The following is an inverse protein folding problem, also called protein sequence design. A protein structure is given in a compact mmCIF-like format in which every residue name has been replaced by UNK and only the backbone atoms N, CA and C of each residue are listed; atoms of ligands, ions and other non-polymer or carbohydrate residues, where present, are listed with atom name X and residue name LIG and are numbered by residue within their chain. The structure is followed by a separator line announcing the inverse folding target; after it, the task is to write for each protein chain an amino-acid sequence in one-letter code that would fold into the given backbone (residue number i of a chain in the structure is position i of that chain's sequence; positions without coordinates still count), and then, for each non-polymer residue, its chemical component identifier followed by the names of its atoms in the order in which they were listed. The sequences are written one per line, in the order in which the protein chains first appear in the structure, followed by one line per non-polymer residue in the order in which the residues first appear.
data_IF_575525355235
#
_entry.id   IF_575525355235
#
_cell.length_a   1.000
_cell.length_b   1.000
_cell.length_c   1.000
_cell.angle_alpha   90.00
_cell.angle_beta   90.00
_cell.angle_gamma   90.00
#
_symmetry.space_group_name_H-M   'P 1'
#
loop_
_entity.id
_entity.type
_entity.pdbx_description
1 polymer ?
#
# COMPACT_ATOMS: atom_id res chain seq x y z
N UNK A 1 -22.49 21.76 -9.09
CA UNK A 1 -21.64 22.67 -8.34
C UNK A 1 -20.52 21.08 -7.72
N UNK A 2 -19.18 21.02 -8.62
CA UNK A 2 -18.56 20.08 -8.41
C UNK A 2 -18.17 20.68 -6.61
N UNK A 3 -18.63 19.64 -5.41
CA UNK A 3 -17.91 20.01 -4.25
C UNK A 3 -16.78 18.97 -4.25
N UNK A 4 -15.36 19.23 -4.90
CA UNK A 4 -14.49 18.35 -4.95
C UNK A 4 -13.30 18.79 -3.59
N UNK A 5 -13.56 17.24 -2.53
CA UNK A 5 -12.91 17.72 -1.22
C UNK A 5 -11.76 18.32 -1.16
N UNK A 6 -11.17 17.71 -2.54
CA UNK A 6 -9.66 19.17 -2.58
C UNK A 6 -9.77 20.49 -2.01
N UNK A 7 -10.83 21.03 -2.43
CA UNK A 7 -11.14 22.77 -1.63
C UNK A 7 -11.36 22.83 -0.14
N UNK A 8 -12.07 21.48 0.76
CA UNK A 8 -11.84 21.12 2.51
C UNK A 8 -10.61 20.93 2.77
N UNK A 9 -9.34 20.88 2.18
CA UNK A 9 -8.04 20.60 2.84
C UNK A 9 -7.79 19.01 3.16
N UNK A 10 -6.42 18.76 3.45
CA UNK A 10 -6.29 17.31 3.63
C UNK A 10 -7.03 16.50 4.79
N UNK A 11 -6.53 17.19 5.73
CA UNK A 11 -7.85 17.16 7.16
C UNK A 11 -8.79 16.42 7.15
N UNK A 12 -9.52 17.24 6.46
CA UNK A 12 -11.03 17.35 6.29
C UNK A 12 -11.33 16.02 5.73
N UNK A 13 -10.54 16.02 4.27
CA UNK A 13 -10.23 14.53 3.63
C UNK A 13 -10.54 13.38 4.20
N UNK A 14 -9.53 13.62 4.81
CA UNK A 14 -8.99 11.85 5.81
C UNK A 14 -10.11 11.77 6.72
N UNK A 15 -10.55 13.14 7.49
CA UNK A 15 -11.90 12.42 8.31
C UNK A 15 -12.50 11.80 7.87
N UNK A 16 -13.36 12.55 6.86
CA UNK A 16 -14.52 11.93 5.91
C UNK A 16 -14.31 10.92 5.21
N UNK A 17 -12.81 10.55 4.60
CA UNK A 17 -13.06 8.87 3.94
C UNK A 17 -12.48 7.67 4.96
N UNK A 18 -11.86 8.05 5.88
CA UNK A 18 -10.78 7.15 6.52
C UNK A 18 -11.10 7.36 7.79
N UNK A 19 -11.77 6.25 8.42
CA UNK A 19 -12.50 6.47 9.89
C UNK A 19 -12.04 5.19 10.08
N UNK A 20 -11.24 5.04 11.35
CA UNK A 20 -10.39 4.23 11.97
C UNK A 20 -11.80 2.90 12.89
N UNK A 21 -12.96 3.91 13.17
CA UNK A 21 -13.39 3.12 13.91
C UNK A 21 -14.93 2.29 13.25
N UNK A 22 -15.03 2.63 11.72
CA UNK A 22 -15.89 1.63 10.48
C UNK A 22 -15.00 1.24 9.65
N UNK A 23 -13.76 1.00 9.25
CA UNK A 23 -12.70 0.68 8.66
C UNK A 23 -13.04 1.40 7.08
N UNK A 24 -14.11 2.28 6.88
CA UNK A 24 -14.53 2.75 5.81
C UNK A 24 -13.37 3.84 5.39
N UNK A 25 -13.74 3.50 3.55
CA UNK A 25 -12.20 3.95 2.59
C UNK A 25 -11.39 3.04 2.82
N UNK A 26 -10.66 2.27 3.82
CA UNK A 26 -9.11 1.50 3.53
C UNK A 26 -9.55 0.07 2.63
N UNK A 27 -10.67 -0.42 2.56
CA UNK A 27 -11.29 -1.16 1.62
C UNK A 27 -10.91 -0.83 -0.15
N UNK A 28 -11.31 0.16 -0.55
CA UNK A 28 -11.27 0.85 -1.67
C UNK A 28 -9.30 1.01 -2.02
N UNK A 29 -9.02 1.13 -1.08
CA UNK A 29 -7.37 0.97 -1.22
C UNK A 29 -6.87 -0.22 -1.81
N UNK A 30 -7.29 -1.56 0.09
CA UNK A 30 -6.97 -3.31 -0.87
C UNK A 30 -7.13 -3.36 -1.61
N UNK A 31 -8.59 -2.91 -2.43
CA UNK A 31 -8.75 -3.76 -3.94
C UNK A 31 -8.20 -3.42 -4.54
N UNK A 32 -7.21 -2.37 -4.70
CA UNK A 32 -6.56 -1.23 -5.57
C UNK A 32 -6.83 -0.86 -6.68
N UNK A 33 -7.99 0.16 -6.12
CA UNK A 33 -9.03 0.99 -6.76
C UNK A 33 -7.38 2.47 -7.20
N UNK A 34 -7.88 2.83 -7.92
CA UNK A 34 -6.61 3.57 -8.92
C UNK A 34 -6.63 5.06 -8.31
N UNK A 35 -8.05 5.31 -7.93
CA UNK A 35 -8.42 6.44 -7.19
C UNK A 35 -8.37 6.91 -5.72
N UNK A 36 -8.57 5.14 -5.30
CA UNK A 36 -8.22 5.44 -3.87
C UNK A 36 -7.01 5.29 -3.41
N UNK A 37 -6.40 4.93 -4.01
CA UNK A 37 -4.80 4.67 -3.31
C UNK A 37 -4.34 6.04 -4.32
N UNK A 38 -4.30 6.46 -5.55
CA UNK A 38 -3.75 7.71 -5.33
C UNK A 38 -3.93 9.05 -3.83
N UNK A 39 -5.21 8.88 -3.99
CA UNK A 39 -5.79 9.56 -2.69
C UNK A 39 -5.11 9.17 -1.36
N UNK A 40 -5.11 8.23 -1.05
CA UNK A 40 -4.35 7.46 0.23
C UNK A 40 -3.16 8.17 0.00
N UNK A 41 -1.95 8.23 -1.11
CA UNK A 41 -0.92 8.42 -1.11
C UNK A 41 -0.50 10.27 -0.54
N UNK A 42 -1.45 10.59 -1.34
CA UNK A 42 -1.68 12.68 -1.14
C UNK A 42 -1.99 12.86 0.67
N UNK A 43 -2.62 11.63 0.94
CA UNK A 43 -3.15 12.03 2.27
C UNK A 43 -2.11 11.61 3.27
N UNK A 44 -1.43 10.55 3.38
CA UNK A 44 -0.44 9.72 4.26
C UNK A 44 0.17 10.80 4.88
N UNK A 45 0.88 11.81 4.58
CA UNK A 45 2.08 12.42 5.28
C UNK A 45 0.84 13.41 6.34
N UNK A 46 -0.19 13.71 6.17
CA UNK A 46 -1.21 14.39 7.22
C UNK A 46 -1.50 12.98 8.29
N UNK A 47 -1.79 12.21 7.93
CA UNK A 47 -2.34 10.82 8.54
C UNK A 47 -1.55 10.63 9.76
N UNK A 48 -2.29 10.50 10.82
CA UNK A 48 -1.25 10.12 12.18
C UNK A 48 -2.32 8.89 12.91
N UNK A 49 -1.32 8.52 13.45
CA UNK A 49 -2.34 7.35 14.36
C UNK A 49 -2.95 6.28 13.75
N UNK A 50 -4.32 5.58 14.08
CA UNK A 50 -4.98 4.50 13.43
C UNK A 50 -4.61 4.52 11.77
N UNK A 51 -4.85 5.87 11.47
CA UNK A 51 -5.43 6.48 10.20
C UNK A 51 -4.02 6.21 9.33
N UNK A 52 -2.69 6.46 9.66
CA UNK A 52 -1.72 6.78 9.36
C UNK A 52 -1.78 4.85 9.17
N UNK A 53 -1.27 4.31 9.89
CA UNK A 53 -1.34 2.37 10.57
C UNK A 53 -2.34 2.03 9.41
N UNK A 54 -3.29 2.14 9.06
CA UNK A 54 -4.26 1.77 8.33
C UNK A 54 -3.94 2.13 6.84
N UNK A 55 -3.95 3.04 6.72
CA UNK A 55 -3.65 3.37 5.15
C UNK A 55 -2.47 3.36 4.38
N UNK A 56 -1.20 2.94 5.39
CA UNK A 56 0.08 2.38 5.22
C UNK A 56 -0.30 0.47 5.18
N UNK A 57 -0.96 0.45 6.23
CA UNK A 57 -1.26 -1.26 5.72
C UNK A 57 -2.06 -1.71 4.61
N UNK A 58 -3.09 -0.44 3.89
CA UNK A 58 -3.68 -1.00 2.88
C UNK A 58 -3.15 -0.27 1.85
N UNK A 59 -2.23 0.45 1.43
CA UNK A 59 -1.39 0.36 0.45
C UNK A 59 -0.48 -0.80 0.03
N UNK A 60 -0.04 -1.42 1.40
CA UNK A 60 0.84 -2.75 1.27
C UNK A 60 -0.18 -3.73 0.66
N UNK A 61 -1.64 -3.67 0.76
CA UNK A 61 -2.10 -4.68 0.19
C UNK A 61 -2.31 -4.14 -1.27
N UNK A 62 -2.44 -2.90 -1.87
CA UNK A 62 -2.22 -2.30 -2.96
C UNK A 62 -1.55 -2.45 -4.22
N UNK A 63 -0.37 -2.77 -3.21
CA UNK A 63 0.93 -3.91 -3.93
C UNK A 63 0.54 -4.74 -4.83
N UNK A 64 0.01 -5.51 -4.18
CA UNK A 64 0.13 -6.98 -4.54
C UNK A 64 -1.73 -7.06 -5.56
N UNK A 65 -2.49 -6.43 -5.13
CA UNK A 65 -3.83 -6.21 -6.09
C UNK A 65 -3.86 -5.58 -7.50
N UNK A 66 -2.82 -4.08 -7.16
CA UNK A 66 -2.49 -3.36 -8.11
C UNK A 66 -0.91 -2.71 -8.65
N UNK A 67 -0.10 -3.75 -8.55
CA UNK A 67 1.12 -3.47 -8.21
C UNK A 67 1.39 -1.91 -8.92
N UNK A 68 1.04 -1.73 -10.28
CA UNK A 68 1.76 -0.75 -11.62
C UNK A 68 1.34 0.23 -11.08
N UNK A 69 -0.35 0.57 -10.65
CA UNK A 69 -0.47 2.00 -10.12
C UNK A 69 0.24 2.30 -8.44
N UNK A 70 0.47 1.45 -7.88
CA UNK A 70 1.03 1.61 -6.42
C UNK A 70 2.42 2.00 -6.98
N UNK A 71 3.00 1.22 -7.40
CA UNK A 71 4.62 1.49 -7.72
C UNK A 71 4.83 2.33 -8.55
N UNK A 72 3.79 2.95 -9.20
CA UNK A 72 3.98 3.96 -10.01
C UNK A 72 3.87 5.16 -9.37
N UNK A 73 2.92 5.26 -7.67
CA UNK A 73 2.92 6.20 -7.04
C UNK A 73 4.47 5.90 -5.77
N UNK A 74 4.33 5.21 -5.71
CA UNK A 74 5.53 4.85 -5.08
C UNK A 74 6.67 5.40 -5.51
N UNK A 75 6.83 5.35 -6.93
CA UNK A 75 7.81 6.28 -7.47
C UNK A 75 8.27 7.75 -7.23
N UNK A 76 6.75 8.16 -7.21
CA UNK A 76 6.83 9.55 -7.32
C UNK A 76 6.82 10.09 -5.93
N UNK A 77 6.37 9.53 -4.88
CA UNK A 77 6.20 9.92 -3.66
C UNK A 77 7.25 9.37 -2.90
N UNK A 78 7.72 9.88 -1.47
CA UNK A 78 8.88 9.83 -0.78
C UNK A 78 8.42 9.41 0.88
N UNK A 79 7.26 8.59 0.72
CA UNK A 79 6.76 8.05 1.33
C UNK A 79 6.68 6.66 1.39
N UNK A 80 7.03 6.05 2.93
CA UNK A 80 6.89 4.83 3.52
C UNK A 80 7.30 3.79 2.26
N UNK A 81 7.96 2.74 2.77
CA UNK A 81 8.27 1.32 2.11
C UNK A 81 7.18 0.29 2.70
N UNK A 82 5.93 0.51 1.35
CA UNK A 82 5.33 -0.57 1.10
C UNK A 82 5.33 -1.94 0.65
N UNK A 83 6.90 -1.69 0.33
CA UNK A 83 6.91 -3.62 -0.65
C UNK A 83 6.62 -4.51 0.25
N UNK A 84 6.66 -4.51 1.33
CA UNK A 84 6.66 -5.60 2.31
C UNK A 84 4.68 -5.73 2.15
N UNK A 85 4.40 -6.69 2.17
CA UNK A 85 2.95 -6.46 2.44
C UNK A 85 2.34 -6.41 4.43
N UNK A 86 1.82 -5.82 4.35
CA UNK A 86 1.57 -5.76 6.01
C UNK A 86 0.60 -7.31 6.38
N UNK A 87 1.08 -8.00 7.29
CA UNK A 87 1.54 -9.04 7.89
C UNK A 87 0.93 -9.42 9.10
N UNK A 88 -0.52 -8.85 10.09
CA UNK A 88 -0.90 -8.76 11.22
C UNK A 88 -1.11 -10.47 11.80
N UNK A 89 -0.19 -11.14 12.56
CA UNK A 89 -0.20 -12.18 13.38
C UNK A 89 -0.61 -13.05 12.59
N UNK A 90 0.06 -12.97 11.50
CA UNK A 90 0.37 -14.41 10.70
C UNK A 90 0.65 -15.86 10.91
N UNK A 91 0.31 -16.95 10.49
CA UNK A 91 1.38 -17.87 11.23
C UNK A 91 2.80 -18.23 10.26
N UNK A 92 3.34 -18.40 10.34
CA UNK A 92 4.56 -18.62 9.14
C UNK A 92 4.42 -19.09 7.99
N UNK A 93 3.37 -20.14 7.30
CA UNK A 93 3.29 -20.56 6.25
C UNK A 93 2.17 -19.72 5.49
N UNK A 94 1.43 -18.99 6.53
CA UNK A 94 0.32 -17.89 5.67
C UNK A 94 1.56 -16.91 5.51
N UNK A 95 2.14 -16.35 6.28
CA UNK A 95 3.34 -15.30 6.08
C UNK A 95 4.41 -15.82 4.57
N UNK A 96 4.78 -16.81 4.26
CA UNK A 96 5.37 -17.27 3.09
C UNK A 96 4.33 -16.97 1.80
N UNK A 97 3.13 -17.62 2.34
CA UNK A 97 2.17 -17.81 0.76
C UNK A 97 2.13 -16.27 0.56
N UNK A 98 1.92 -15.22 1.32
CA UNK A 98 1.71 -13.93 1.20
C UNK A 98 2.84 -13.18 0.45
N UNK A 99 4.25 -13.82 0.95
CA UNK A 99 4.91 -13.68 0.16
C UNK A 99 5.31 -13.50 -1.43
N UNK A 100 4.82 -15.36 -1.56
CA UNK A 100 4.37 -15.54 -2.68
C UNK A 100 3.85 -14.72 -3.60
N UNK A 101 2.83 -14.58 -3.06
CA UNK A 101 1.91 -13.53 -4.15
C UNK A 101 2.35 -12.41 -4.41
N UNK A 102 2.88 -12.11 -3.22
CA UNK A 102 3.76 -10.28 -3.35
C UNK A 102 4.36 -9.95 -4.53
N UNK A 103 5.33 -11.25 -4.50
CA UNK A 103 6.55 -11.51 -5.52
C UNK A 103 6.16 -11.63 -6.97
N UNK A 104 5.13 -12.83 -6.78
CA UNK A 104 4.23 -12.84 -8.49
C UNK A 104 4.05 -11.76 -8.66
N UNK A 105 3.17 -10.47 -7.92
CA UNK A 105 2.62 -9.61 -8.43
C UNK A 105 3.39 -8.60 -9.35
N UNK A 106 4.80 -8.38 -7.77
CA UNK A 106 5.69 -7.54 -8.49
C UNK A 106 6.71 -8.12 -10.03
N UNK A 107 6.74 -9.36 -9.98
CA UNK A 107 7.18 -10.12 -11.14
C UNK A 107 6.25 -9.30 -12.56
N UNK A 108 5.02 -9.59 -12.15
CA UNK A 108 4.00 -9.06 -13.48
C UNK A 108 4.34 -7.90 -13.65
N UNK A 109 4.64 -6.39 -13.06
CA UNK A 109 4.88 -5.17 -13.34
C UNK A 109 6.33 -5.66 -14.74
N UNK A 110 5.66 -5.04 -16.18
CA UNK A 110 6.44 -5.08 -17.07
C UNK A 110 6.95 -3.28 -17.52
N UNK A 111 6.30 -2.83 -17.13
CA UNK A 111 6.64 -1.26 -17.59
C UNK A 111 8.01 -0.81 -17.00
N UNK A 112 8.94 -0.33 -18.23
CA UNK A 112 10.10 -0.18 -17.91
C UNK A 112 9.93 0.95 -17.11
N UNK A 113 9.69 1.99 -16.81
CA UNK A 113 9.17 2.92 -16.19
C UNK A 113 9.43 2.68 -14.70
N UNK A 114 9.04 1.99 -14.45
CA UNK A 114 8.85 1.34 -12.92
C UNK A 114 10.10 -0.18 -12.56
N UNK A 115 10.48 -0.54 -13.32
CA UNK A 115 12.16 -1.06 -13.44
C UNK A 115 12.77 -0.68 -12.01
N UNK A 116 13.08 0.58 -11.43
CA UNK A 116 13.97 0.37 -10.26
C UNK A 116 12.63 0.08 -9.18
N UNK A 117 11.85 0.55 -8.79
CA UNK A 117 11.17 0.53 -7.75
C UNK A 117 10.89 -0.71 -7.99
N UNK A 118 10.44 -1.80 -8.54
CA UNK A 118 10.12 -3.24 -8.92
C UNK A 118 11.24 -4.12 -8.36
N UNK A 119 12.29 -3.78 -8.14
CA UNK A 119 14.28 -4.42 -7.95
C UNK A 119 13.60 -4.08 -6.52
N UNK A 120 13.59 -2.33 -6.16
CA UNK A 120 13.66 -2.48 -4.97
C UNK A 120 12.68 -3.23 -4.14
N UNK A 121 11.57 -3.31 -4.23
CA UNK A 121 10.64 -4.13 -3.48
C UNK A 121 11.10 -5.43 -3.97
N UNK A 122 11.65 -6.11 -5.17
CA UNK A 122 11.56 -6.98 -4.78
C UNK A 122 13.09 -7.61 -3.76
N UNK A 123 13.84 -7.04 -3.82
CA UNK A 123 14.86 -7.20 -3.03
C UNK A 123 14.48 -7.30 -1.26
N UNK A 124 13.58 -6.20 -0.84
CA UNK A 124 12.84 -6.27 0.38
C UNK A 124 11.86 -7.71 0.51
N UNK A 125 11.42 -7.78 -0.68
CA UNK A 125 10.51 -8.89 0.00
C UNK A 125 11.66 -10.21 -0.07
N UNK A 126 12.56 -9.96 -0.51
CA UNK A 126 13.91 -11.41 -0.47
C UNK A 126 14.49 -11.43 1.07
N UNK A 127 14.65 -10.41 1.38
CA UNK A 127 15.28 -9.85 2.85
C UNK A 127 14.53 -10.30 4.03
N UNK A 128 13.31 -9.63 3.56
CA UNK A 128 12.06 -10.29 4.62
C UNK A 128 12.25 -12.02 4.49
N UNK A 129 11.70 -12.40 3.26
CA UNK A 129 11.79 -13.76 3.60
C UNK A 129 12.57 -14.57 4.19
N UNK A 130 13.91 -14.28 4.05
CA UNK A 130 15.54 -14.66 4.49
C UNK A 130 15.12 -14.54 6.14
N UNK A 131 14.37 -13.07 6.99
CA UNK A 131 14.35 -13.00 8.35
C UNK A 131 13.45 -13.78 8.76
N UNK A 132 12.12 -14.63 8.13
CA UNK A 132 11.73 -15.07 9.06
C UNK A 132 11.81 -16.52 8.90
N UNK A 133 11.17 -17.50 10.07
CA UNK A 133 11.72 -17.93 11.22
C UNK A 133 11.57 -19.33 10.33
N UNK A 134 13.06 -20.29 9.86
CA UNK A 134 12.57 -21.54 9.29
C UNK A 134 12.44 -22.48 10.47
N UNK A 135 11.38 -23.03 10.48
CA UNK A 135 10.62 -24.22 11.33
C UNK A 135 11.64 -25.48 11.08
#
# INVERSE_FOLDING_TARGET
MQDSLAHKGAKATLAAYFDCDTGTGYKLIDEGDAGAVKLAFALLPVAHGCQWESIAFSISHAMTTNPTVTMGLLAQHDILDPCVPGMNNETPPRTLAILDDAQRAYESVTDPALAKVKQKCLAELKEFRAAQPTH
#
